data_IF_757033933139
#
_entry.id   IF_757033933139
#
_cell.length_a   1.000
_cell.length_b   1.000
_cell.length_c   1.000
_cell.angle_alpha   90.00
_cell.angle_beta   90.00
_cell.angle_gamma   90.00
#
_symmetry.space_group_name_H-M   'P 1'
#
loop_
_entity.id
_entity.type
_entity.pdbx_description
1 polymer ?
#
# COMPACT_ATOMS: atom_id res chain seq x y z
N UNK A 1 9.83 -23.06 -7.45
CA UNK A 1 9.67 -23.51 -5.98
C UNK A 1 9.33 -22.58 -5.28
N UNK A 2 9.19 -22.36 -3.49
CA UNK A 2 9.27 -21.45 -2.68
C UNK A 2 9.32 -21.85 -1.97
N UNK A 3 10.55 -21.40 -0.68
CA UNK A 3 10.49 -21.81 0.69
C UNK A 3 9.72 -21.59 1.30
N UNK A 4 9.11 -21.95 2.38
CA UNK A 4 7.99 -21.20 3.20
C UNK A 4 8.13 -21.54 4.72
N UNK A 5 9.25 -20.59 5.33
CA UNK A 5 9.78 -21.23 6.36
C UNK A 5 8.86 -21.05 7.34
N UNK A 6 7.48 -20.68 7.92
CA UNK A 6 6.65 -20.52 8.81
C UNK A 6 5.93 -22.02 8.44
N UNK A 7 5.78 -22.70 7.21
CA UNK A 7 4.85 -23.91 6.80
C UNK A 7 6.18 -25.13 7.03
N UNK A 8 7.68 -24.35 7.02
CA UNK A 8 8.56 -25.59 6.99
C UNK A 8 8.86 -26.49 5.69
N UNK A 9 8.49 -25.75 4.54
CA UNK A 9 8.07 -26.83 3.34
C UNK A 9 8.17 -25.86 2.72
N UNK A 10 8.65 -26.63 1.30
CA UNK A 10 8.46 -26.25 -0.16
C UNK A 10 7.30 -26.09 -0.94
N UNK A 11 6.90 -24.68 -1.35
CA UNK A 11 5.41 -24.67 -1.73
C UNK A 11 5.31 -24.24 -3.49
N UNK A 12 4.66 -25.19 -4.54
CA UNK A 12 4.74 -24.63 -5.32
C UNK A 12 3.55 -23.36 -5.64
N UNK A 13 2.51 -23.22 -5.03
CA UNK A 13 1.87 -22.07 -5.05
C UNK A 13 1.48 -20.92 -4.04
N UNK A 14 2.34 -19.44 -4.50
CA UNK A 14 2.05 -19.12 -3.96
C UNK A 14 1.05 -17.93 -4.19
N UNK A 15 0.57 -17.05 -3.50
CA UNK A 15 0.00 -15.55 -3.83
C UNK A 15 0.50 -14.24 -3.48
N UNK A 16 1.02 -14.04 -4.56
CA UNK A 16 1.23 -11.95 -4.17
C UNK A 16 0.34 -11.72 -3.45
N UNK A 17 1.24 -11.00 -2.72
CA UNK A 17 0.16 -9.92 -1.55
C UNK A 17 0.82 -8.69 -1.51
N UNK A 18 -0.10 -7.67 -1.24
CA UNK A 18 0.21 -6.40 -0.84
C UNK A 18 0.65 -5.67 0.09
N UNK A 19 1.86 -5.28 0.08
CA UNK A 19 2.55 -4.27 1.04
C UNK A 19 3.18 -2.88 0.42
N UNK A 20 1.91 -2.05 0.37
CA UNK A 20 2.58 -1.06 -0.27
C UNK A 20 2.66 0.54 0.57
N UNK A 21 3.38 0.69 0.52
CA UNK A 21 4.37 2.32 1.38
C UNK A 21 3.70 3.75 0.52
N UNK A 22 2.86 4.16 0.95
CA UNK A 22 2.41 5.67 0.32
C UNK A 22 3.28 6.61 0.96
N UNK A 23 3.92 7.72 0.61
CA UNK A 23 4.17 8.54 1.25
C UNK A 23 3.12 9.66 1.22
N UNK A 24 2.39 10.35 1.62
CA UNK A 24 1.68 11.44 2.01
C UNK A 24 1.69 12.62 2.85
N UNK A 25 1.28 13.81 2.25
CA UNK A 25 1.41 14.88 2.78
C UNK A 25 -0.34 15.65 2.67
N UNK A 26 -0.26 16.12 3.94
CA UNK A 26 -1.50 17.26 4.36
C UNK A 26 -1.54 18.57 3.90
N UNK A 27 -2.19 19.86 4.11
CA UNK A 27 -1.91 20.97 4.08
C UNK A 27 -0.71 21.49 4.92
N UNK A 28 0.19 21.05 5.68
CA UNK A 28 1.25 20.98 5.95
C UNK A 28 2.51 20.81 5.75
N UNK A 29 3.32 20.97 5.98
CA UNK A 29 4.84 20.45 4.94
C UNK A 29 5.56 19.44 5.62
N UNK A 30 4.66 18.53 6.08
CA UNK A 30 5.51 17.20 6.81
C UNK A 30 5.02 16.10 6.00
N UNK A 31 5.59 15.19 5.94
CA UNK A 31 5.01 14.00 5.76
C UNK A 31 5.07 12.56 6.58
N UNK A 32 4.57 11.67 5.94
CA UNK A 32 4.05 10.82 6.80
C UNK A 32 4.20 9.09 5.77
N UNK A 33 4.24 8.62 6.39
CA UNK A 33 4.72 7.24 5.52
C UNK A 33 3.04 5.90 5.98
N UNK A 34 2.80 5.65 5.44
CA UNK A 34 1.16 4.91 4.86
C UNK A 34 1.32 3.64 4.48
N UNK A 35 1.51 2.33 5.10
CA UNK A 35 1.46 0.78 5.13
C UNK A 35 -0.04 0.24 4.78
N UNK A 36 0.09 0.31 3.30
CA UNK A 36 -2.07 -0.50 3.48
C UNK A 36 -0.97 -1.92 2.94
N UNK A 37 -1.73 -3.20 3.70
CA UNK A 37 -1.56 -4.57 2.85
C UNK A 37 -3.26 -5.00 2.20
N UNK A 38 -2.82 -5.99 1.79
CA UNK A 38 -3.33 -6.67 1.19
C UNK A 38 -5.14 -6.68 1.05
N UNK A 39 -5.46 -6.80 2.47
CA UNK A 39 -7.10 -6.27 2.82
C UNK A 39 -7.55 -5.35 2.45
N UNK A 40 -6.49 -4.13 2.29
CA UNK A 40 -7.31 -2.84 2.51
C UNK A 40 -6.58 -2.30 0.84
N UNK A 41 -5.61 -2.64 0.63
CA UNK A 41 -4.75 -2.79 -1.48
C UNK A 41 -6.00 -3.24 -2.13
N UNK A 42 -6.36 -4.21 -1.86
CA UNK A 42 -7.19 -5.18 -3.05
C UNK A 42 -8.53 -4.49 -3.07
N UNK A 43 -9.72 -4.33 -2.18
CA UNK A 43 -10.91 -3.55 -2.56
C UNK A 43 -10.54 -2.03 -2.68
N UNK A 44 -9.30 -1.35 -2.61
CA UNK A 44 -9.31 -0.11 -2.76
C UNK A 44 -8.70 0.05 -4.20
N UNK A 45 -7.47 -0.39 -4.91
CA UNK A 45 -7.37 -0.66 -5.90
C UNK A 45 -8.13 -1.27 -7.37
N UNK A 46 -8.76 -2.38 -6.67
CA UNK A 46 -9.72 -3.10 -7.47
C UNK A 46 -9.02 -4.19 -8.08
N UNK A 47 -7.83 -4.61 -8.04
CA UNK A 47 -6.60 -5.34 -8.90
C UNK A 47 -6.00 -5.81 -7.32
N UNK A 48 -5.73 -7.13 -8.04
CA UNK A 48 -4.69 -8.02 -6.95
C UNK A 48 -3.22 -8.03 -7.50
N UNK A 49 -2.15 -8.58 -6.43
CA UNK A 49 -0.93 -8.09 -6.24
C UNK A 49 0.33 -8.50 -8.16
N UNK A 50 -0.29 -9.82 -8.31
CA UNK A 50 -0.53 -10.51 -9.45
C UNK A 50 -0.53 -9.16 -10.52
N UNK A 51 -1.78 -9.46 -10.77
CA UNK A 51 -2.16 -8.43 -11.88
C UNK A 51 -1.47 -6.65 -11.58
N UNK A 52 -0.88 -6.45 -11.16
CA UNK A 52 -0.79 -5.11 -10.85
C UNK A 52 0.98 -5.32 -11.30
N UNK A 53 1.51 -6.20 -10.43
CA UNK A 53 3.09 -6.89 -11.15
C UNK A 53 3.33 -6.98 -12.48
N UNK A 54 2.03 -7.64 -13.39
CA UNK A 54 2.35 -7.67 -14.89
C UNK A 54 2.14 -6.48 -15.43
N UNK A 55 1.18 -5.38 -14.78
CA UNK A 55 1.26 -4.08 -15.46
C UNK A 55 2.96 -3.20 -16.28
N UNK A 56 4.18 -4.06 -15.40
CA UNK A 56 5.10 -3.43 -15.62
C UNK A 56 6.17 -4.77 -16.02
N UNK A 57 5.96 -5.99 -16.59
CA UNK A 57 6.61 -6.98 -16.29
C UNK A 57 7.61 -6.57 -17.42
N UNK A 58 7.45 -5.67 -18.29
CA UNK A 58 7.70 -5.58 -19.72
C UNK A 58 8.72 -3.81 -19.61
N UNK A 59 8.22 -3.38 -18.48
CA UNK A 59 8.89 -1.67 -18.59
C UNK A 59 10.33 -1.82 -17.46
N UNK A 60 10.83 -0.76 -17.70
CA UNK A 60 12.16 -0.94 -16.72
C UNK A 60 11.60 -0.60 -15.16
N UNK A 61 12.35 -1.04 -14.50
CA UNK A 61 11.97 -1.80 -12.89
C UNK A 61 11.80 0.10 -11.93
N UNK A 62 11.72 1.01 -12.46
CA UNK A 62 11.60 2.69 -12.42
C UNK A 62 10.10 3.02 -12.66
N UNK A 63 9.64 2.15 -13.47
CA UNK A 63 8.55 2.42 -13.84
C UNK A 63 7.41 2.01 -13.12
N UNK A 64 6.58 2.66 -12.31
CA UNK A 64 5.12 2.50 -11.52
C UNK A 64 4.26 2.03 -12.13
N UNK A 65 3.48 0.79 -12.03
CA UNK A 65 2.56 0.57 -12.65
C UNK A 65 1.25 1.64 -12.67
N UNK A 66 0.29 1.47 -13.48
CA UNK A 66 -0.58 2.59 -14.00
C UNK A 66 -1.30 2.76 -12.80
N UNK A 67 -2.01 2.14 -12.38
CA UNK A 67 -2.53 1.91 -11.00
C UNK A 67 -1.98 2.72 -10.15
N UNK A 68 -0.58 2.75 -9.84
CA UNK A 68 0.27 3.34 -8.43
C UNK A 68 0.15 4.65 -8.80
N UNK A 69 0.69 5.21 -10.25
CA UNK A 69 1.07 6.24 -10.58
C UNK A 69 -0.44 6.97 -10.37
N UNK A 70 -1.31 6.68 -10.98
CA UNK A 70 -2.76 7.38 -10.56
C UNK A 70 -2.76 8.06 -9.24
N UNK A 71 -2.30 7.06 -7.92
CA UNK A 71 -2.80 7.88 -6.96
C UNK A 71 -1.46 9.37 -6.53
N UNK A 72 -0.62 9.59 -7.09
CA UNK A 72 0.08 10.49 -7.05
C UNK A 72 -0.65 11.63 -7.52
N UNK A 73 -0.63 12.68 -6.41
CA UNK A 73 -1.73 14.07 -6.32
C UNK A 73 -2.85 13.54 -5.75
N UNK A 74 -3.55 12.38 -6.24
CA UNK A 74 -4.84 12.43 -5.36
C UNK A 74 -4.67 12.60 -3.80
N UNK A 75 -6.03 13.10 -3.37
CA UNK A 75 -6.40 13.23 -2.22
C UNK A 75 -7.33 12.37 -1.80
N UNK A 76 -7.01 11.46 -0.75
CA UNK A 76 -7.80 10.44 -0.27
C UNK A 76 -7.85 10.71 1.24
N UNK A 77 -8.77 9.85 2.20
CA UNK A 77 -9.10 9.83 3.54
C UNK A 77 -8.28 8.62 3.96
N UNK A 78 -7.67 8.53 5.25
CA UNK A 78 -7.64 7.31 5.51
C UNK A 78 -7.85 6.98 6.81
N UNK A 79 -8.05 5.83 7.59
CA UNK A 79 -8.23 5.51 8.68
C UNK A 79 -6.78 4.80 9.02
N UNK A 80 -6.23 5.21 10.22
CA UNK A 80 -5.37 4.82 10.55
C UNK A 80 -5.24 4.33 12.49
N UNK A 81 -4.48 3.18 12.56
CA UNK A 81 -3.96 3.01 14.08
C UNK A 81 -2.87 3.74 14.04
N UNK A 82 -2.88 4.46 15.50
CA UNK A 82 -1.88 5.18 16.11
C UNK A 82 -1.20 4.22 17.21
N UNK A 83 0.25 3.62 17.26
CA UNK A 83 0.65 2.90 18.64
C UNK A 83 1.37 4.04 19.16
N UNK A 84 2.04 3.57 20.36
CA UNK A 84 2.91 4.39 21.43
C UNK A 84 4.71 4.42 20.43
N UNK A 85 5.01 3.37 19.74
CA UNK A 85 5.87 3.74 18.75
C UNK A 85 5.37 4.55 17.80
N UNK A 86 4.39 4.78 17.11
CA UNK A 86 3.97 6.29 16.18
C UNK A 86 5.23 7.45 16.40
N UNK A 87 4.04 7.45 17.75
CA UNK A 87 4.59 8.66 18.47
C UNK A 87 6.10 9.03 18.94
N UNK A 88 6.51 8.26 19.09
CA UNK A 88 7.85 8.66 19.63
C UNK A 88 9.08 8.79 18.52
N UNK A 89 8.71 8.66 17.07
CA UNK A 89 9.64 8.99 16.32
C UNK A 89 9.08 9.70 15.12
N UNK A 90 9.70 10.53 14.38
CA UNK A 90 9.26 11.59 13.25
C UNK A 90 8.86 10.92 12.00
N UNK A 91 9.95 9.48 12.16
CA UNK A 91 10.05 8.62 10.46
C UNK A 91 8.76 7.46 10.81
N UNK A 92 8.07 7.70 11.25
CA UNK A 92 6.69 6.45 11.63
C UNK A 92 6.02 5.96 10.83
N UNK A 93 5.91 4.80 10.55
CA UNK A 93 4.89 3.87 9.64
C UNK A 93 3.63 4.14 10.07
N UNK A 94 2.58 4.32 9.47
CA UNK A 94 1.11 4.15 10.30
C UNK A 94 0.29 3.13 9.22
N UNK A 95 0.00 2.15 10.01
CA UNK A 95 -1.05 1.39 9.41
C UNK A 95 -2.50 1.62 9.06
N UNK A 96 -2.80 1.63 7.91
CA UNK A 96 -3.88 2.28 7.64
C UNK A 96 -5.00 0.96 7.58
N UNK A 97 -6.09 0.58 8.20
CA UNK A 97 -7.51 0.35 8.48
C UNK A 97 -8.23 0.17 7.63
N UNK A 98 -8.22 1.88 6.66
CA UNK A 98 -9.38 2.06 5.58
C UNK A 98 -8.68 2.81 4.92
N UNK A 99 -8.91 2.91 3.52
CA UNK A 99 -9.13 4.29 2.75
C UNK A 99 -10.18 4.68 1.70
N UNK A 100 -9.96 5.82 1.55
CA UNK A 100 -11.38 5.92 0.41
C UNK A 100 -10.82 7.24 -0.35
N UNK A 101 -11.36 7.41 -1.63
CA UNK A 101 -11.47 8.56 -2.29
C UNK A 101 -12.71 9.54 -2.68
N UNK A 102 -13.60 8.86 -2.10
CA UNK A 102 -15.30 9.45 -2.25
C UNK A 102 -14.84 10.91 -1.96
N UNK A 103 -15.39 11.90 -2.50
CA UNK A 103 -14.72 12.89 -2.46
C UNK A 103 -17.05 13.85 -1.28
N UNK A 104 -17.71 12.40 -1.29
CA UNK A 104 -18.89 13.23 -0.18
C UNK A 104 -18.26 13.18 1.26
N UNK A 105 -17.22 11.57 1.44
CA UNK A 105 -16.35 11.53 2.38
C UNK A 105 -15.66 12.95 3.02
N UNK A 106 -14.76 13.06 1.80
CA UNK A 106 -13.81 13.92 2.03
C UNK A 106 -13.57 15.41 2.35
N UNK A 107 -15.41 15.89 2.14
CA UNK A 107 -15.43 16.95 2.33
C UNK A 107 -16.17 17.40 3.87
#
# INVERSE_FOLDING_TARGET
MFDCLQCNRNVTEVLAKFKLVLLVTDDSTEEAKFLIFDNIAYPFLNKTADELAEEVAEDDDSVLPRTLNDLIGKTLLFKMGVTSKNLKSRKSTFIVDKVTDDEAIIE
#
